data_IF_875770007408
#
_entry.id   IF_875770007408
#
_cell.length_a   1.000
_cell.length_b   1.000
_cell.length_c   1.000
_cell.angle_alpha   90.00
_cell.angle_beta   90.00
_cell.angle_gamma   90.00
#
_symmetry.space_group_name_H-M   'P 1'
#
loop_
_entity.id
_entity.type
_entity.pdbx_description
1 polymer ?
#
# COMPACT_ATOMS: atom_id res chain seq x y z
N UNK A 1 -20.24 -1.41 -2.07
CA UNK A 1 -18.93 -2.08 -2.54
C UNK A 1 -18.22 -2.26 -3.10
N UNK A 2 -18.92 -1.86 -4.39
CA UNK A 2 -18.69 -1.51 -6.30
C UNK A 2 -17.67 -0.82 -6.14
N UNK A 3 -17.63 1.15 -5.51
CA UNK A 3 -17.03 1.93 -5.35
C UNK A 3 -15.58 1.44 -4.10
N UNK A 4 -16.07 0.72 -3.36
CA UNK A 4 -14.26 0.38 -2.78
C UNK A 4 -13.72 0.06 -3.12
N UNK A 5 -14.29 -1.31 -4.08
CA UNK A 5 -13.15 -2.18 -5.13
C UNK A 5 -13.03 -1.31 -6.19
N UNK A 6 -13.75 -0.28 -6.81
CA UNK A 6 -13.04 0.84 -7.72
C UNK A 6 -11.70 1.48 -7.21
N UNK A 7 -11.73 2.32 -6.06
CA UNK A 7 -10.71 2.63 -5.25
C UNK A 7 -10.01 2.16 -4.85
N UNK A 8 -10.12 1.09 -4.27
CA UNK A 8 -8.59 -0.08 -3.90
C UNK A 8 -7.86 -0.31 -5.31
N UNK A 9 -8.98 -1.11 -5.92
CA UNK A 9 -8.05 -1.30 -7.78
C UNK A 9 -7.27 -0.02 -8.03
N UNK A 10 -7.72 1.04 -8.23
CA UNK A 10 -7.18 2.28 -8.59
C UNK A 10 -5.77 2.17 -8.08
N UNK A 11 -6.29 2.07 -6.29
CA UNK A 11 -4.80 2.88 -5.64
C UNK A 11 -3.99 1.71 -5.55
N UNK A 12 -3.95 0.36 -5.90
CA UNK A 12 -3.33 -0.91 -6.10
C UNK A 12 -2.35 -0.64 -7.38
N UNK A 13 -3.58 -0.07 -8.61
CA UNK A 13 -2.67 0.34 -10.27
C UNK A 13 -2.03 0.84 -9.92
N UNK A 14 -2.21 2.00 -9.58
CA UNK A 14 -1.20 3.09 -9.01
C UNK A 14 0.07 3.15 -8.78
N UNK A 15 -0.02 2.23 -7.67
CA UNK A 15 1.22 1.84 -6.94
C UNK A 15 1.76 0.68 -7.53
N UNK A 16 0.91 -0.10 -8.03
CA UNK A 16 1.96 -1.32 -9.07
C UNK A 16 2.63 -0.61 -10.31
N UNK A 17 1.81 0.45 -11.08
CA UNK A 17 2.66 1.71 -12.28
C UNK A 17 4.11 2.23 -11.75
N UNK A 18 3.78 2.85 -10.55
CA UNK A 18 4.89 3.58 -9.88
C UNK A 18 6.22 2.69 -9.42
N UNK A 19 5.65 1.49 -8.82
CA UNK A 19 7.08 0.43 -8.54
C UNK A 19 7.36 0.03 -9.95
N UNK A 20 6.18 -0.32 -10.97
CA UNK A 20 7.29 -1.19 -12.59
C UNK A 20 7.84 -0.32 -13.16
N UNK A 21 7.38 1.39 -12.95
CA UNK A 21 8.39 2.66 -13.51
C UNK A 21 9.70 2.48 -12.26
N UNK A 22 9.80 2.69 -11.48
CA UNK A 22 10.97 2.72 -11.02
C UNK A 22 11.87 1.72 -11.21
N UNK A 23 11.31 0.07 -11.08
CA UNK A 23 12.10 -1.28 -11.31
C UNK A 23 12.47 -0.82 -13.13
N UNK A 24 11.95 -0.10 -14.11
CA UNK A 24 12.13 -0.07 -15.32
C UNK A 24 13.33 0.74 -15.71
N UNK A 25 13.74 1.99 -14.81
CA UNK A 25 13.97 3.15 -15.30
C UNK A 25 14.83 2.86 -13.92
N UNK A 26 15.10 3.04 -12.78
CA UNK A 26 16.34 3.16 -11.73
C UNK A 26 17.82 2.03 -12.11
N UNK A 27 18.71 1.83 -12.89
CA UNK A 27 19.42 1.59 -13.19
C UNK A 27 20.58 1.33 -11.83
N UNK A 28 19.95 2.29 -10.77
CA UNK A 28 21.30 2.77 -9.45
C UNK A 28 20.46 1.54 -8.59
N UNK A 29 18.97 1.71 -8.38
CA UNK A 29 18.84 0.56 -7.86
C UNK A 29 19.01 -0.84 -7.66
N UNK A 30 18.85 -1.20 -8.84
CA UNK A 30 19.56 -2.48 -9.51
C UNK A 30 20.61 -2.98 -9.38
N UNK A 31 21.50 -1.86 -9.65
CA UNK A 31 23.27 -2.33 -9.30
C UNK A 31 23.85 -2.17 -7.76
N UNK A 32 23.55 -0.96 -6.91
CA UNK A 32 23.28 -0.45 -5.90
C UNK A 32 22.55 -1.54 -4.24
N UNK A 33 21.54 -1.74 -5.12
CA UNK A 33 20.63 -2.03 -3.76
C UNK A 33 19.95 -3.77 -4.25
N UNK A 34 19.95 -4.77 -4.91
CA UNK A 34 19.33 -5.57 -6.17
C UNK A 34 18.24 -6.28 -5.00
N UNK A 35 18.60 -6.68 -3.66
CA UNK A 35 17.82 -6.86 -2.51
C UNK A 35 16.39 -6.45 -2.89
N UNK A 36 16.73 -4.96 -2.31
CA UNK A 36 15.42 -3.78 -2.42
C UNK A 36 14.80 -3.83 -3.62
N UNK A 37 15.29 -4.31 -4.91
CA UNK A 37 14.54 -3.84 -6.22
C UNK A 37 14.12 -5.56 -6.42
N UNK A 38 14.27 -6.66 -5.73
CA UNK A 38 13.43 -7.58 -5.92
C UNK A 38 12.35 -7.50 -5.09
N UNK A 39 12.78 -7.25 -3.62
CA UNK A 39 11.40 -6.55 -2.82
C UNK A 39 10.41 -6.05 -3.14
N UNK A 40 10.43 -4.48 -3.86
CA UNK A 40 10.18 -4.19 -4.93
C UNK A 40 8.84 -4.83 -5.81
N UNK A 41 9.54 -5.31 -6.51
CA UNK A 41 9.27 -6.07 -7.76
C UNK A 41 7.95 -6.97 -6.82
N UNK A 42 8.58 -8.05 -6.06
CA UNK A 42 7.60 -8.58 -5.16
C UNK A 42 6.06 -7.86 -5.02
N UNK A 43 6.47 -6.64 -3.98
CA UNK A 43 5.14 -5.80 -3.91
C UNK A 43 4.30 -5.27 -4.91
N UNK A 44 5.07 -4.91 -6.59
CA UNK A 44 4.24 -5.23 -7.41
C UNK A 44 3.51 -6.34 -7.92
N UNK A 45 3.83 -7.31 -7.79
CA UNK A 45 2.89 -8.37 -8.03
C UNK A 45 2.12 -8.82 -7.23
N UNK A 46 2.55 -8.40 -5.70
CA UNK A 46 1.11 -8.15 -4.73
C UNK A 46 0.02 -7.55 -5.00
N UNK A 47 0.48 -6.02 -5.47
CA UNK A 47 -0.46 -5.60 -5.54
C UNK A 47 -1.68 -6.05 -7.04
N UNK A 48 -0.94 -6.39 -7.82
CA UNK A 48 -1.77 -6.62 -9.15
C UNK A 48 -2.79 -8.09 -8.85
N UNK A 49 -2.04 -9.00 -8.11
CA UNK A 49 -2.49 -10.18 -7.28
C UNK A 49 -4.10 -9.24 -6.41
N UNK A 50 -3.90 -8.68 -5.70
CA UNK A 50 -4.92 -8.02 -4.97
C UNK A 50 -5.60 -7.43 -5.97
N UNK A 51 -5.60 -6.73 -6.62
CA UNK A 51 -6.42 -5.94 -7.77
C UNK A 51 -7.60 -7.02 -8.19
N UNK A 52 -6.92 -8.27 -8.43
CA UNK A 52 -7.89 -9.28 -9.24
C UNK A 52 -8.58 -9.84 -7.73
N UNK A 53 -8.45 -10.63 -6.61
CA UNK A 53 -8.88 -10.68 -5.59
C UNK A 53 -10.04 -10.04 -4.66
N UNK A 54 -9.69 -8.26 -4.98
CA UNK A 54 -10.90 -7.52 -4.67
C UNK A 54 -12.15 -7.58 -4.90
N UNK A 55 -12.00 -8.24 -6.02
CA UNK A 55 -13.19 -8.53 -7.30
C UNK A 55 -14.03 -9.85 -6.59
N UNK A 56 -12.88 -10.99 -6.47
CA UNK A 56 -13.39 -12.66 -6.92
C UNK A 56 -14.05 -12.63 -4.68
N UNK A 57 -12.69 -12.34 -3.96
CA UNK A 57 -12.78 -12.64 -2.73
C UNK A 57 -12.68 -11.63 -1.44
N UNK A 58 -13.75 -10.56 -1.80
CA UNK A 58 -13.75 -9.42 -1.33
C UNK A 58 -13.78 -9.51 0.53
N UNK A 59 -13.93 -9.77 1.58
CA UNK A 59 -13.60 -10.08 2.50
C UNK A 59 -12.18 -10.26 2.91
N UNK A 60 -11.95 -11.52 1.99
CA UNK A 60 -10.64 -11.56 2.40
C UNK A 60 -9.25 -10.60 1.72
N UNK A 61 -9.90 -10.27 0.83
CA UNK A 61 -9.27 -9.39 -0.69
C UNK A 61 -9.10 -8.11 0.52
N UNK A 62 -10.09 -7.69 1.22
CA UNK A 62 -10.14 -6.60 1.90
C UNK A 62 -9.23 -6.87 3.40
N UNK A 63 -8.95 -7.65 4.06
CA UNK A 63 -8.09 -8.16 5.30
C UNK A 63 -6.29 -8.00 4.37
N UNK A 64 -6.34 -9.09 2.76
CA UNK A 64 -4.81 -9.32 2.80
C UNK A 64 -4.50 -7.52 1.86
N UNK A 65 -5.04 -6.57 1.58
CA UNK A 65 -5.01 -5.42 0.97
C UNK A 65 -4.22 -4.27 2.35
N UNK A 66 -5.27 -4.86 3.88
CA UNK A 66 -4.71 -3.99 4.42
C UNK A 66 -3.45 -4.45 5.35
N UNK A 67 -3.24 -5.81 5.04
CA UNK A 67 -1.99 -6.48 5.84
C UNK A 67 -0.83 -6.31 4.68
N UNK A 68 -1.26 -5.67 3.04
CA UNK A 68 -0.01 -6.21 1.98
C UNK A 68 0.44 -4.65 2.41
N UNK A 69 -0.59 -3.39 2.63
CA UNK A 69 -0.13 -1.81 2.74
C UNK A 69 0.86 -1.84 3.90
N UNK A 70 -0.04 -2.39 4.84
CA UNK A 70 0.87 -2.51 6.30
C UNK A 70 2.47 -3.00 6.25
N UNK A 71 2.42 -4.07 5.40
CA UNK A 71 4.25 -5.03 5.19
C UNK A 71 4.91 -3.55 4.41
N UNK A 72 4.36 -2.96 3.18
CA UNK A 72 4.70 -2.51 2.35
C UNK A 72 5.37 -1.19 2.61
N UNK A 73 4.48 -0.41 3.88
CA UNK A 73 4.57 0.96 4.48
C UNK A 73 6.17 0.54 5.50
N UNK A 74 5.50 -0.85 6.64
CA UNK A 74 6.58 -1.18 7.44
C UNK A 74 7.91 -1.30 6.78
N UNK A 75 8.15 -1.72 5.60
CA UNK A 75 9.69 -1.78 4.62
C UNK A 75 10.36 -0.93 4.02
N UNK A 76 9.33 -0.07 3.43
CA UNK A 76 9.62 1.45 3.15
C UNK A 76 10.39 2.33 4.52
N UNK A 77 9.46 2.34 5.26
CA UNK A 77 9.70 3.56 6.62
C UNK A 77 11.34 2.70 7.21
N UNK A 78 11.62 0.63 7.01
CA UNK A 78 12.61 0.47 7.60
C UNK A 78 13.51 0.60 6.47
N UNK A 79 13.66 0.62 5.34
CA UNK A 79 14.32 1.40 4.50
C UNK A 79 15.16 2.42 4.55
N UNK A 80 14.13 3.65 5.22
CA UNK A 80 14.30 4.88 5.38
C UNK A 80 15.25 5.14 6.93
N UNK A 81 14.85 4.40 7.74
CA UNK A 81 15.20 4.88 8.79
C UNK A 81 16.98 3.41 8.97
N UNK A 82 16.91 2.46 8.89
CA UNK A 82 17.83 1.91 9.03
C UNK A 82 18.42 0.41 7.48
N UNK A 83 17.94 1.29 6.32
CA UNK A 83 18.02 0.49 5.36
C UNK A 83 19.57 0.87 5.10
N UNK A 84 20.54 -0.28 4.88
CA UNK A 84 22.14 -0.38 4.29
C UNK A 84 22.33 -1.34 3.59
N UNK A 85 21.93 -1.24 1.96
CA UNK A 85 23.53 -1.92 1.51
C UNK A 85 23.91 -1.92 1.13
N UNK A 86 24.83 -3.81 0.95
CA UNK A 86 26.35 -3.98 1.01
C UNK A 86 26.95 -3.19 0.42
N UNK A 87 28.29 -2.72 0.95
CA UNK A 87 29.00 -1.64 0.33
C UNK A 87 28.79 -0.15 -0.31
N UNK A 88 27.78 0.00 0.80
CA UNK A 88 26.97 1.43 0.69
C UNK A 88 26.53 2.21 2.21
N UNK A 89 26.78 3.15 2.43
CA UNK A 89 26.47 3.56 3.30
C UNK A 89 25.27 4.02 3.42
N UNK A 90 24.12 3.74 5.15
CA UNK A 90 22.96 4.02 5.22
C UNK A 90 22.30 5.64 4.50
N UNK A 91 23.22 6.97 4.99
CA UNK A 91 23.01 7.89 4.67
C UNK A 91 23.17 8.19 3.24
N UNK A 92 24.21 7.51 2.17
CA UNK A 92 23.36 7.77 1.28
C UNK A 92 22.03 7.36 0.68
N UNK A 93 22.07 5.85 0.85
CA UNK A 93 20.47 5.33 0.52
C UNK A 93 19.82 5.92 1.23
N UNK A 94 19.40 6.51 1.91
CA UNK A 94 18.31 6.95 2.79
C UNK A 94 18.19 8.43 2.02
N UNK A 95 18.81 9.27 1.57
CA UNK A 95 19.33 10.71 0.63
C UNK A 95 18.82 10.02 -0.61
N UNK A 96 19.50 9.50 -1.34
CA UNK A 96 18.61 8.57 -2.80
C UNK A 96 17.20 7.93 -2.63
N UNK A 97 16.66 7.75 -1.25
CA UNK A 97 14.88 7.43 -1.51
C UNK A 97 14.20 8.31 -1.21
N UNK A 98 14.91 9.05 -0.61
CA UNK A 98 13.98 10.74 0.26
C UNK A 98 14.17 11.58 -1.23
N UNK A 99 14.80 11.69 -2.07
CA UNK A 99 15.08 12.87 -3.25
C UNK A 99 14.33 11.87 -4.80
N UNK A 100 13.79 10.53 -4.51
CA UNK A 100 12.85 9.77 -5.28
C UNK A 100 11.31 10.25 -4.74
N UNK A 101 11.37 10.96 -5.55
CA UNK A 101 9.20 11.09 -6.08
C UNK A 101 8.69 10.17 -6.52
N UNK A 102 9.02 9.28 -6.86
CA UNK A 102 8.63 7.55 -7.23
C UNK A 102 8.21 7.07 -6.00
N UNK A 103 9.53 6.96 -5.23
CA UNK A 103 9.33 6.37 -3.48
C UNK A 103 8.81 6.91 -3.09
N UNK A 104 8.67 7.84 -2.94
CA UNK A 104 7.69 8.87 -1.48
C UNK A 104 6.50 8.86 -2.38
N UNK A 105 5.83 8.66 -3.53
CA UNK A 105 4.98 8.39 -3.99
C UNK A 105 4.27 7.08 -3.64
N UNK A 106 5.09 6.07 -3.22
CA UNK A 106 4.32 4.85 -3.00
C UNK A 106 4.38 4.88 -1.54
N UNK A 107 4.94 5.83 -0.52
CA UNK A 107 4.87 5.72 0.88
C UNK A 107 3.37 6.47 1.44
N UNK A 108 3.33 7.43 0.27
CA UNK A 108 2.06 8.11 0.70
C UNK A 108 0.82 6.93 -0.22
N UNK A 109 0.82 6.47 -1.32
CA UNK A 109 0.61 5.66 -1.88
C UNK A 109 -0.09 4.53 -0.60
N UNK A 110 0.51 3.92 -0.11
CA UNK A 110 0.50 2.78 0.96
C UNK A 110 -0.45 3.49 2.05
N UNK A 111 0.14 4.57 2.62
CA UNK A 111 -0.66 5.03 3.80
C UNK A 111 -2.31 5.41 3.07
N UNK A 112 -2.15 6.34 2.14
CA UNK A 112 -4.05 6.06 1.35
C UNK A 112 -4.60 4.88 1.53
N UNK A 113 -4.05 3.59 0.85
CA UNK A 113 -4.67 2.78 0.91
C UNK A 113 -4.84 1.93 2.36
N UNK A 114 -4.33 2.31 3.07
CA UNK A 114 -4.28 2.31 4.66
C UNK A 114 -5.55 2.28 4.91
N UNK A 115 -5.57 3.40 5.00
CA UNK A 115 -6.91 5.05 5.03
C UNK A 115 -8.02 4.33 4.91
N UNK A 116 -8.37 4.22 3.35
CA UNK A 116 -9.57 3.37 2.34
C UNK A 116 -9.53 2.34 3.55
N UNK A 117 -8.78 0.88 3.34
CA UNK A 117 -9.52 -0.44 3.54
C UNK A 117 -9.88 -0.17 5.22
N UNK A 118 -9.31 0.74 6.39
CA UNK A 118 -9.66 1.00 7.65
C UNK A 118 -11.08 1.33 7.82
N UNK A 119 -10.93 2.50 7.21
CA UNK A 119 -12.45 3.09 7.19
C UNK A 119 -13.76 2.46 6.28
N UNK A 120 -13.32 1.95 5.51
CA UNK A 120 -14.66 0.59 4.61
C UNK A 120 -14.06 -1.00 5.45
N UNK A 121 -13.56 -1.05 6.49
CA UNK A 121 -13.38 -2.13 7.13
C UNK A 121 -14.27 -1.41 8.67
N UNK A 122 -14.07 -0.34 8.65
CA UNK A 122 -14.70 1.01 10.28
C UNK A 122 -16.17 0.75 10.28
N UNK A 123 -16.96 1.26 8.85
CA UNK A 123 -18.23 1.73 8.53
C UNK A 123 -19.50 0.90 9.40
N UNK A 124 -19.27 -0.50 8.98
CA UNK A 124 -20.14 -1.54 9.49
C UNK A 124 -20.16 -1.47 10.92
N UNK A 125 -19.20 -1.23 12.00
CA UNK A 125 -19.22 -1.18 13.09
C UNK A 125 -19.68 0.13 13.47
N UNK A 126 -19.47 1.08 12.88
CA UNK A 126 -20.06 2.84 13.42
C UNK A 126 -21.61 2.89 13.28
N UNK A 127 -22.01 2.00 12.51
CA UNK A 127 -23.51 1.80 12.43
C UNK A 127 -23.92 1.21 12.98
N UNK A 128 -23.78 0.22 13.36
CA UNK A 128 -24.13 -1.25 14.72
C UNK A 128 -24.78 -0.43 16.15
N UNK A 129 -24.13 0.75 16.66
CA UNK A 129 -24.46 1.35 17.94
C UNK A 129 -24.68 2.65 17.90
N UNK A 130 -26.21 2.32 16.71
CA UNK A 130 -27.27 3.72 17.03
C UNK A 130 -28.27 2.86 18.07
N UNK A 131 -28.60 3.58 19.42
CA UNK A 131 -29.07 2.28 20.20
C UNK A 131 -30.89 2.55 19.59
N UNK A 132 -31.64 1.50 19.33
CA UNK A 132 -33.10 1.42 18.56
C UNK A 132 -33.63 2.11 19.55
N UNK A 133 -33.82 2.99 20.47
CA UNK A 133 -34.59 3.89 21.13
C UNK A 133 -35.20 4.99 20.52
N UNK A 134 -34.16 5.46 19.07
CA UNK A 134 -34.85 6.39 18.11
C UNK A 134 -35.73 5.91 17.16
N UNK A 135 -36.25 4.42 16.99
CA UNK A 135 -36.89 4.27 15.65
C UNK A 135 -38.63 4.47 16.09
N UNK A 136 -39.03 5.18 17.50
CA UNK A 136 -40.23 5.08 17.98
C UNK A 136 -40.22 6.77 17.91
N UNK A 137 -40.92 7.14 16.83
CA UNK A 137 -41.76 8.86 16.34
C UNK A 137 -41.50 8.88 15.02
N UNK A 138 -41.75 8.08 14.03
CA UNK A 138 -42.68 8.70 12.54
C UNK A 138 -44.08 8.16 12.80
N UNK A 139 -44.83 8.67 13.27
CA UNK A 139 -46.65 8.30 12.74
C UNK A 139 -46.49 9.89 11.85
#
# INVERSE_FOLDING_TARGET
MKIVHLVLSAALGASALVGIQILATDYWLWSAAPTHAYGLTAFVGLDLALIFAVWRVTRLAIFGVLLTATIQLVAMLGDIVGGQPAGLPAAVFRNYLLADTAYVGLLFTQGLIMVITVGTWARPHLHGHWPGALRIVRN
#
